data_IF_216279162193
#
_entry.id   IF_216279162193
#
_cell.length_a   1.000
_cell.length_b   1.000
_cell.length_c   1.000
_cell.angle_alpha   90.00
_cell.angle_beta   90.00
_cell.angle_gamma   90.00
#
_symmetry.space_group_name_H-M   'P 1'
#
loop_
_entity.id
_entity.type
_entity.pdbx_description
1 polymer ?
#
# COMPACT_ATOMS: atom_id res chain seq x y z
N UNK A 1 -7.56 21.88 -3.24
CA UNK A 1 -8.14 21.68 -2.51
C UNK A 1 -7.96 20.25 -1.69
N UNK A 2 -7.62 19.10 -2.49
CA UNK A 2 -7.03 17.83 -2.44
C UNK A 2 -5.66 17.69 -1.54
N UNK A 3 -5.02 18.50 -1.70
CA UNK A 3 -3.48 18.56 -1.17
C UNK A 3 -3.42 19.21 0.38
N UNK A 4 -4.40 19.81 0.42
CA UNK A 4 -4.54 21.25 1.91
C UNK A 4 -5.11 19.94 2.80
N UNK A 5 -6.55 18.92 2.17
CA UNK A 5 -6.96 18.33 3.17
C UNK A 5 -5.73 16.95 3.45
N UNK A 6 -4.92 16.39 2.57
CA UNK A 6 -3.69 15.50 2.79
C UNK A 6 -3.54 16.00 3.71
N UNK A 7 -2.52 17.20 3.59
CA UNK A 7 -1.86 17.61 5.03
C UNK A 7 -2.57 18.22 5.94
N UNK A 8 -3.75 18.23 5.91
CA UNK A 8 -4.23 18.87 7.64
C UNK A 8 -4.53 17.15 7.70
N UNK A 9 -5.40 16.49 7.67
CA UNK A 9 -5.48 15.21 7.76
C UNK A 9 -4.42 14.16 8.11
N UNK A 10 -3.28 14.26 7.46
CA UNK A 10 -2.21 13.36 8.06
C UNK A 10 -1.35 14.12 9.05
N UNK A 11 -1.37 15.45 9.00
CA UNK A 11 -0.75 15.89 10.57
C UNK A 11 -1.63 16.01 11.82
N UNK A 12 -2.77 16.34 11.84
CA UNK A 12 -4.14 15.93 12.99
C UNK A 12 -3.72 14.27 13.17
N UNK A 13 -3.72 13.23 12.63
CA UNK A 13 -3.58 11.90 12.18
C UNK A 13 -1.75 11.61 13.20
N UNK A 14 -0.93 12.12 12.71
CA UNK A 14 0.33 11.99 12.93
C UNK A 14 0.57 12.73 14.72
N UNK A 15 -0.29 13.63 15.49
CA UNK A 15 -0.08 14.26 16.49
C UNK A 15 -1.25 13.20 17.24
N UNK A 16 -2.36 12.78 16.49
CA UNK A 16 -3.27 12.51 17.58
C UNK A 16 -3.08 10.81 17.85
N UNK A 17 -2.59 9.92 16.60
CA UNK A 17 -1.33 8.74 17.03
C UNK A 17 0.03 8.45 17.20
N UNK A 18 0.18 9.75 17.63
CA UNK A 18 2.17 10.01 18.07
C UNK A 18 2.37 9.07 19.49
N UNK A 19 1.36 8.75 20.31
CA UNK A 19 1.83 7.98 21.68
C UNK A 19 2.36 6.09 20.55
N UNK A 20 0.77 5.87 19.93
CA UNK A 20 0.58 4.87 19.54
C UNK A 20 1.88 4.52 18.07
N UNK A 21 2.39 5.61 17.79
CA UNK A 21 3.43 5.61 16.60
C UNK A 21 5.34 5.24 17.90
N UNK A 22 4.91 6.01 18.92
CA UNK A 22 6.07 5.66 20.07
C UNK A 22 5.89 4.44 20.17
N UNK A 23 4.83 3.98 20.59
CA UNK A 23 4.83 2.59 20.97
C UNK A 23 5.60 1.46 20.15
N UNK A 24 4.74 1.60 18.91
CA UNK A 24 5.02 0.72 17.70
C UNK A 24 6.48 0.82 17.73
N UNK A 25 7.00 1.74 17.36
CA UNK A 25 8.61 2.39 16.97
C UNK A 25 9.09 1.70 18.76
N UNK A 26 8.70 1.37 19.53
CA UNK A 26 9.83 0.81 20.70
C UNK A 26 10.00 -0.21 20.81
N UNK A 27 8.49 -1.19 20.33
CA UNK A 27 8.20 -2.59 20.11
C UNK A 27 8.82 -3.18 19.06
N UNK A 28 9.19 -2.24 17.46
CA UNK A 28 9.28 -3.06 16.35
C UNK A 28 11.21 -3.06 17.28
N UNK A 29 11.82 -1.74 17.40
CA UNK A 29 13.12 -1.77 18.37
C UNK A 29 13.21 -2.94 19.40
N UNK A 30 12.50 -3.00 20.03
CA UNK A 30 12.45 -4.11 21.23
C UNK A 30 12.86 -5.74 20.42
N UNK A 31 11.51 -6.34 19.25
CA UNK A 31 11.84 -7.48 18.83
C UNK A 31 12.29 -7.86 17.76
N UNK A 32 12.56 -6.57 16.69
CA UNK A 32 13.55 -6.79 15.68
C UNK A 32 14.73 -6.22 15.32
N UNK A 33 14.81 -4.94 16.47
CA UNK A 33 16.12 -4.06 15.95
C UNK A 33 16.25 -3.38 15.16
N UNK A 34 17.56 -2.62 15.07
CA UNK A 34 17.67 -1.49 14.21
C UNK A 34 17.74 -2.14 12.65
N UNK A 35 17.41 -0.99 11.43
CA UNK A 35 16.95 0.16 11.96
C UNK A 35 15.57 0.23 12.49
N UNK A 36 14.35 0.81 12.38
CA UNK A 36 12.78 0.72 13.08
C UNK A 36 12.27 0.65 12.00
N UNK A 37 12.09 1.42 10.60
CA UNK A 37 11.98 2.07 9.42
C UNK A 37 12.36 1.13 8.09
N UNK A 38 11.58 0.48 7.64
CA UNK A 38 11.56 -0.23 5.93
C UNK A 38 11.42 1.00 5.26
N UNK A 39 12.11 1.07 4.60
CA UNK A 39 12.12 1.92 3.22
C UNK A 39 12.36 0.88 1.83
N UNK A 40 11.19 1.30 1.40
CA UNK A 40 10.76 0.79 -0.51
C UNK A 40 10.47 1.39 -1.27
N UNK A 41 11.27 1.24 -2.54
CA UNK A 41 10.97 2.21 -3.44
C UNK A 41 10.01 1.42 -4.19
N UNK A 42 8.72 2.58 -4.41
CA UNK A 42 7.78 2.91 -5.19
C UNK A 42 7.59 3.52 -6.39
N UNK A 43 6.55 3.30 -7.50
CA UNK A 43 6.24 4.70 -8.42
C UNK A 43 5.22 4.95 -7.42
N UNK A 44 5.24 6.43 -7.90
CA UNK A 44 3.88 7.77 -7.42
C UNK A 44 3.60 8.14 -8.72
N UNK A 45 3.50 9.73 -8.88
CA UNK A 45 2.71 10.27 -10.10
C UNK A 45 3.68 10.21 -10.83
N UNK A 46 3.08 10.18 -12.03
CA UNK A 46 3.85 9.88 -13.59
C UNK A 46 5.71 9.15 -13.44
N UNK A 47 5.15 7.95 -12.40
CA UNK A 47 6.50 6.88 -12.09
C UNK A 47 7.33 7.01 -11.60
N UNK A 48 7.24 8.26 -10.99
CA UNK A 48 8.64 8.88 -10.31
C UNK A 48 9.06 8.13 -9.03
N UNK A 49 10.29 7.84 -8.90
CA UNK A 49 10.26 6.61 -7.63
C UNK A 49 10.46 7.72 -6.18
N UNK A 50 9.56 7.09 -5.09
CA UNK A 50 9.91 7.77 -3.96
C UNK A 50 9.99 6.19 -2.92
N UNK A 51 10.64 6.76 -1.82
CA UNK A 51 10.52 5.96 -0.80
C UNK A 51 9.47 5.88 0.25
N UNK A 52 8.87 4.46 0.02
CA UNK A 52 7.62 4.55 1.38
C UNK A 52 8.16 4.23 1.97
N UNK A 53 7.89 4.29 3.39
CA UNK A 53 8.06 4.25 4.63
C UNK A 53 7.35 3.58 5.29
N UNK A 54 7.37 2.67 6.06
CA UNK A 54 7.02 1.57 6.77
C UNK A 54 7.69 1.14 8.16
N UNK A 55 6.79 0.80 9.03
CA UNK A 55 7.43 0.05 10.49
C UNK A 55 8.32 -1.73 9.90
N UNK A 56 9.20 -2.07 10.25
CA UNK A 56 10.08 -2.90 9.99
C UNK A 56 9.17 -3.64 10.62
N UNK A 57 8.30 -5.10 9.99
CA UNK A 57 7.91 -6.01 9.99
C UNK A 57 8.53 -7.52 10.27
N UNK A 58 9.44 -7.12 9.56
CA UNK A 58 10.83 -8.68 9.27
C UNK A 58 11.94 -8.75 9.91
N UNK A 59 12.21 -9.65 10.01
CA UNK A 59 13.80 -9.95 10.85
C UNK A 59 14.86 -9.73 8.87
N UNK A 60 16.16 -9.32 9.50
CA UNK A 60 17.07 -9.34 8.30
C UNK A 60 17.74 -10.45 8.42
N UNK A 61 16.86 -11.82 7.89
CA UNK A 61 17.57 -13.00 7.89
C UNK A 61 17.83 -13.22 6.43
N UNK A 62 19.26 -13.49 6.08
CA UNK A 62 19.98 -13.86 4.78
C UNK A 62 20.09 -15.37 4.63
N UNK A 63 20.89 -15.91 3.37
CA UNK A 63 21.36 -17.16 3.02
C UNK A 63 22.88 -17.32 4.04
N UNK A 64 23.13 -18.51 3.07
CA UNK A 64 24.63 -18.41 3.43
C UNK A 64 25.02 -17.14 2.02
N UNK A 65 24.29 -17.38 1.11
CA UNK A 65 24.91 -16.87 -0.38
C UNK A 65 25.18 -14.58 0.10
N UNK A 66 24.36 -14.87 1.19
CA UNK A 66 23.84 -13.52 1.15
C UNK A 66 22.17 -12.83 0.89
N UNK A 67 21.92 -13.32 0.27
CA UNK A 67 20.57 -13.31 -0.36
C UNK A 67 19.62 -13.41 0.95
N UNK A 68 18.40 -12.30 0.71
CA UNK A 68 17.16 -12.58 1.61
C UNK A 68 16.32 -13.71 1.47
N UNK A 69 16.22 -14.39 2.62
CA UNK A 69 14.92 -15.58 3.29
C UNK A 69 13.89 -15.31 2.36
N UNK A 70 13.52 -16.25 2.02
CA UNK A 70 11.69 -16.26 1.98
C UNK A 70 10.75 -15.22 2.97
N UNK A 71 9.93 -14.60 2.77
CA UNK A 71 9.09 -13.45 3.51
C UNK A 71 8.40 -14.71 5.05
N UNK A 72 8.53 -15.92 4.64
CA UNK A 72 7.62 -16.55 5.68
C UNK A 72 8.38 -17.02 7.17
N UNK A 73 10.44 -17.06 6.37
CA UNK A 73 10.87 -17.22 7.13
C UNK A 73 11.80 -15.72 8.22
N UNK A 74 11.16 -14.62 7.26
CA UNK A 74 11.29 -13.80 8.28
C UNK A 74 10.38 -13.11 9.10
N UNK A 75 8.93 -13.10 8.60
CA UNK A 75 8.14 -12.73 9.74
C UNK A 75 8.37 -13.25 10.96
N UNK A 76 7.94 -12.24 12.09
CA UNK A 76 7.71 -12.63 13.15
C UNK A 76 6.44 -12.81 13.90
N UNK A 77 5.38 -13.59 14.51
CA UNK A 77 4.00 -13.37 15.28
C UNK A 77 4.31 -11.84 15.67
N UNK A 78 5.21 -10.98 15.87
CA UNK A 78 5.18 -9.49 16.60
C UNK A 78 4.85 -9.04 14.73
N UNK A 79 5.59 -9.30 13.97
CA UNK A 79 5.41 -8.84 12.55
C UNK A 79 4.37 -9.28 12.00
N UNK A 80 3.67 -10.50 11.86
CA UNK A 80 2.15 -10.80 11.29
C UNK A 80 1.17 -9.44 12.22
N UNK A 81 1.30 -9.45 13.56
CA UNK A 81 -0.32 -8.39 14.25
C UNK A 81 0.59 -7.17 13.67
N UNK A 82 1.79 -6.74 13.26
CA UNK A 82 1.42 -5.52 13.02
C UNK A 82 1.09 -5.16 12.17
N UNK A 83 1.01 -6.43 10.79
CA UNK A 83 0.50 -6.00 9.47
C UNK A 83 -0.58 -6.80 9.80
N UNK A 84 -1.48 -7.35 10.35
CA UNK A 84 -2.73 -7.73 10.58
C UNK A 84 -3.70 -6.24 10.90
N UNK A 85 -3.00 -5.46 11.59
CA UNK A 85 -3.65 -4.15 12.39
C UNK A 85 -3.34 -3.01 11.31
N UNK A 86 -2.46 -3.07 9.99
CA UNK A 86 -1.81 -2.14 9.57
C UNK A 86 -0.97 -0.91 10.16
N UNK A 87 -0.85 -1.11 11.40
CA UNK A 87 -0.04 -0.06 12.05
C UNK A 87 1.33 -0.07 11.35
N UNK A 88 1.83 -1.24 10.65
CA UNK A 88 3.18 -0.84 10.28
C UNK A 88 3.46 -0.12 8.33
N UNK A 89 1.95 0.48 8.40
CA UNK A 89 1.95 1.46 7.46
C UNK A 89 1.60 3.04 7.20
N UNK A 90 0.83 3.08 9.39
CA UNK A 90 1.51 4.09 9.61
C UNK A 90 2.58 5.64 9.28
N UNK A 91 4.08 4.69 9.19
CA UNK A 91 5.50 6.13 8.70
C UNK A 91 4.24 6.47 7.21
N UNK A 92 3.94 5.94 6.36
CA UNK A 92 3.35 6.52 5.16
C UNK A 92 2.50 7.80 5.66
N UNK A 93 2.16 8.55 6.73
CA UNK A 93 1.62 9.41 6.93
C UNK A 93 2.98 10.63 6.54
N UNK A 94 4.06 10.35 6.53
CA UNK A 94 5.14 11.20 6.82
C UNK A 94 5.31 11.32 4.94
N UNK A 95 4.82 10.14 4.36
CA UNK A 95 5.38 10.63 2.91
C UNK A 95 4.11 10.98 1.73
N UNK A 96 3.03 11.29 2.95
CA UNK A 96 1.99 12.17 2.28
C UNK A 96 2.26 13.54 2.23
N UNK A 97 2.66 13.51 4.16
CA UNK A 97 3.36 15.27 4.00
C UNK A 97 4.24 15.84 3.14
N UNK A 98 5.25 14.95 2.95
CA UNK A 98 6.08 15.10 1.92
C UNK A 98 5.34 15.24 0.97
N UNK A 99 4.71 15.18 0.27
CA UNK A 99 3.85 14.76 -0.71
C UNK A 99 3.61 14.06 -2.25
N UNK A 100 4.93 12.54 -1.74
CA UNK A 100 5.05 11.31 -2.36
C UNK A 100 3.61 10.58 -2.45
N UNK A 101 2.97 10.89 -0.98
CA UNK A 101 1.64 9.71 -1.59
C UNK A 101 0.25 11.25 -1.29
N UNK A 102 -0.83 10.06 -1.30
CA UNK A 102 -2.48 11.15 -0.44
C UNK A 102 -2.89 10.19 0.08
N UNK A 103 -3.64 10.45 0.90
CA UNK A 103 -4.64 9.99 1.81
C UNK A 103 -5.10 8.77 0.95
N UNK A 104 -5.66 9.25 -0.35
CA UNK A 104 -6.78 8.60 -1.03
C UNK A 104 -6.07 8.61 -2.40
N UNK A 105 -5.79 7.18 -3.21
CA UNK A 105 -5.53 7.01 -3.98
C UNK A 105 -5.16 5.81 -4.54
N UNK A 106 -4.71 5.08 -5.87
CA UNK A 106 -4.11 3.54 -6.26
C UNK A 106 -3.17 3.38 -5.23
N UNK A 107 -3.08 2.31 -4.90
CA UNK A 107 -2.11 1.65 -3.98
C UNK A 107 -0.79 1.32 -4.65
N UNK A 108 0.64 1.99 -4.34
CA UNK A 108 1.26 2.24 -4.76
C UNK A 108 2.09 0.62 -5.47
N UNK A 109 2.25 -0.15 -6.21
CA UNK A 109 2.75 -1.48 -6.59
C UNK A 109 4.33 -1.63 -6.62
N UNK A 110 4.45 -2.71 -6.83
CA UNK A 110 6.02 -3.11 -7.00
C UNK A 110 6.62 -2.16 -8.28
N UNK A 111 7.81 -1.64 -8.00
CA UNK A 111 8.41 -0.73 -9.26
C UNK A 111 8.67 -1.56 -10.60
N UNK A 112 8.92 -3.07 -10.80
CA UNK A 112 8.95 -3.81 -11.40
C UNK A 112 7.34 -4.35 -12.24
N UNK A 113 6.20 -3.83 -11.72
CA UNK A 113 5.26 -4.04 -12.14
C UNK A 113 4.94 -2.98 -13.37
N UNK A 114 5.47 -1.42 -13.46
CA UNK A 114 5.29 -0.69 -14.24
C UNK A 114 5.11 -1.14 -15.41
N UNK A 115 6.56 -1.80 -16.00
CA UNK A 115 7.13 -2.37 -16.98
C UNK A 115 5.73 -3.11 -18.04
N UNK A 116 5.21 -3.99 -17.28
CA UNK A 116 4.02 -5.15 -17.21
C UNK A 116 2.57 -4.37 -17.70
N UNK A 117 2.57 -2.87 -17.45
CA UNK A 117 0.98 -2.32 -17.68
C UNK A 117 0.76 -2.07 -18.75
N UNK A 118 -0.38 -2.33 -19.17
CA UNK A 118 -1.47 -2.32 -20.33
C UNK A 118 -1.09 -0.62 -20.48
N UNK A 119 -1.40 -0.05 -21.51
CA UNK A 119 -1.48 1.55 -21.40
C UNK A 119 -3.11 2.20 -20.31
N UNK A 120 -3.73 1.69 -20.43
CA UNK A 120 -4.88 1.60 -19.41
C UNK A 120 -4.33 1.48 -18.13
N UNK A 121 -3.89 0.39 -17.86
CA UNK A 121 -3.28 0.35 -16.41
C UNK A 121 -2.50 1.26 -15.72
N UNK A 122 -1.64 1.62 -17.05
CA UNK A 122 -0.62 2.87 -16.46
C UNK A 122 -1.16 4.23 -16.16
N UNK A 123 -2.31 4.33 -16.07
CA UNK A 123 -3.02 5.65 -15.66
C UNK A 123 -3.27 5.76 -14.71
N UNK A 124 -3.32 4.65 -13.81
CA UNK A 124 -3.12 4.68 -12.22
C UNK A 124 -2.17 5.17 -11.64
N UNK A 125 -0.63 5.56 -12.81
CA UNK A 125 -0.19 6.63 -11.89
C UNK A 125 0.03 8.12 -12.33
N UNK A 126 -1.22 8.89 -13.02
CA UNK A 126 -1.33 9.82 -13.44
C UNK A 126 -1.99 10.57 -12.08
N UNK A 127 -2.45 9.98 -11.34
CA UNK A 127 -2.74 10.18 -9.75
C UNK A 127 -1.17 10.30 -9.07
N UNK A 128 -1.22 10.81 -7.45
CA UNK A 128 -0.48 10.45 -6.38
C UNK A 128 -0.91 8.78 -5.65
N UNK A 129 -0.35 7.86 -5.49
CA UNK A 129 -0.58 6.78 -4.81
C UNK A 129 -1.45 6.83 -3.27
N UNK A 130 -1.87 6.55 -2.91
CA UNK A 130 -2.82 6.68 -1.56
C UNK A 130 -2.62 5.68 -0.85
N UNK A 131 -2.34 5.92 1.00
CA UNK A 131 -2.72 5.33 2.04
C UNK A 131 -3.36 4.20 1.74
N UNK A 132 -5.12 4.92 1.86
CA UNK A 132 -6.13 3.69 1.01
C UNK A 132 -6.66 4.43 0.07
N UNK A 133 -7.52 3.39 -0.89
CA UNK A 133 -8.03 3.82 -2.28
C UNK A 133 -9.17 3.10 -2.83
N UNK A 134 -9.60 3.36 -3.81
CA UNK A 134 -11.05 2.44 -4.52
C UNK A 134 -10.99 0.92 -3.87
N UNK A 135 -9.73 0.39 -4.62
CA UNK A 135 -9.29 -1.17 -4.61
C UNK A 135 -9.44 -1.61 -3.36
N UNK A 136 -8.54 -0.90 -2.01
CA UNK A 136 -8.45 -1.36 -0.97
C UNK A 136 -10.30 -1.47 -0.47
N UNK A 137 -10.98 -0.67 -0.84
CA UNK A 137 -12.03 -1.05 0.36
C UNK A 137 -13.38 -1.57 -0.45
N UNK A 138 -12.98 -2.31 -1.53
CA UNK A 138 -13.90 -2.74 -2.12
C UNK A 138 -13.65 -4.03 -2.58
N UNK A 139 -12.76 -4.90 -1.96
CA UNK A 139 -12.80 -6.24 -1.71
C UNK A 139 -10.83 -6.74 -1.09
N UNK A 140 -9.88 -5.77 -1.27
CA UNK A 140 -8.95 -5.70 -0.63
C UNK A 140 -8.08 -7.12 -1.33
N UNK A 141 -7.78 -7.87 -0.92
CA UNK A 141 -6.69 -9.24 -1.61
C UNK A 141 -8.17 -10.34 -1.99
N UNK A 142 -9.69 -9.63 -2.08
CA UNK A 142 -9.98 -11.04 -2.76
C UNK A 142 -10.26 -10.32 -4.59
N UNK A 143 -10.10 -9.64 -4.39
CA UNK A 143 -9.66 -8.55 -6.22
C UNK A 143 -8.83 -9.19 -6.91
N UNK A 144 -8.69 -9.43 -8.15
CA UNK A 144 -7.66 -9.86 -8.52
C UNK A 144 -6.63 -8.64 -9.42
N UNK A 145 -5.85 -8.30 -10.12
CA UNK A 145 -5.23 -7.47 -10.40
C UNK A 145 -5.95 -7.12 -11.42
N UNK A 146 -6.57 -7.45 -12.27
CA UNK A 146 -7.40 -6.70 -13.15
C UNK A 146 -8.30 -5.64 -12.43
N UNK A 147 -9.17 -6.61 -11.78
CA UNK A 147 -10.35 -5.42 -10.98
C UNK A 147 -9.57 -4.49 -10.32
N UNK A 148 -8.71 -4.83 -9.44
CA UNK A 148 -7.57 -3.81 -8.67
C UNK A 148 -7.52 -2.61 -10.04
N UNK A 149 -7.04 -3.03 -11.04
CA UNK A 149 -6.40 -2.22 -12.22
C UNK A 149 -7.85 -1.47 -12.17
N UNK A 150 -8.81 -1.73 -12.72
CA UNK A 150 -10.11 -1.15 -12.85
C UNK A 150 -10.90 -0.10 -12.32
N UNK A 151 -10.56 -0.59 -10.47
CA UNK A 151 -10.84 0.46 -9.51
C UNK A 151 -9.52 1.58 -9.05
N UNK A 152 -8.74 1.41 -9.87
CA UNK A 152 -7.51 2.57 -9.88
C UNK A 152 -7.89 3.69 -11.27
N UNK A 153 -8.31 2.78 -12.15
CA UNK A 153 -8.29 4.07 -13.29
C UNK A 153 -9.70 4.33 -13.29
N UNK A 154 -10.59 3.73 -12.49
CA UNK A 154 -12.16 4.53 -12.49
C UNK A 154 -11.83 5.56 -11.58
N UNK A 155 -10.72 5.44 -10.13
CA UNK A 155 -10.40 6.58 -9.35
C UNK A 155 -9.88 7.83 -9.96
N UNK A 156 -8.86 7.31 -10.73
CA UNK A 156 -8.34 8.22 -11.49
C UNK A 156 -9.52 9.42 -12.44
N UNK A 157 -10.37 8.46 -12.89
CA UNK A 157 -11.27 9.20 -13.87
C UNK A 157 -12.19 9.75 -12.93
N UNK A 158 -12.70 9.93 -11.91
CA UNK A 158 -13.55 9.98 -10.89
C UNK A 158 -13.03 10.51 -9.60
N UNK A 159 -12.15 10.85 -9.66
CA UNK A 159 -11.75 11.29 -8.41
C UNK A 159 -12.43 13.10 -7.60
N UNK A 160 -12.61 13.06 -6.89
CA UNK A 160 -13.15 14.23 -6.26
C UNK A 160 -12.92 14.16 -4.59
N UNK A 161 -13.24 15.15 -3.93
CA UNK A 161 -13.06 15.15 -2.51
C UNK A 161 -14.12 14.83 -1.69
N UNK A 162 -15.65 14.25 -2.41
CA UNK A 162 -16.70 13.89 -2.05
C UNK A 162 -16.00 12.14 -2.16
N UNK A 163 -15.74 11.67 -3.09
CA UNK A 163 -15.33 10.46 -3.69
C UNK A 163 -14.07 10.04 -2.34
N UNK A 164 -12.97 11.19 -1.93
CA UNK A 164 -11.93 10.72 -1.14
C UNK A 164 -12.48 10.47 0.19
N UNK A 165 -13.42 11.82 0.37
CA UNK A 165 -14.13 11.46 1.94
C UNK A 165 -14.88 9.95 2.14
N UNK A 166 -15.89 9.39 1.06
CA UNK A 166 -17.01 8.12 0.81
C UNK A 166 -15.61 7.28 1.14
N UNK A 167 -14.38 7.20 0.34
CA UNK A 167 -13.69 6.05 0.13
C UNK A 167 -12.71 5.80 2.02
N UNK A 168 -12.27 6.90 2.59
CA UNK A 168 -12.20 7.49 3.79
C UNK A 168 -12.84 6.51 4.76
N UNK A 169 -14.30 7.06 5.03
CA UNK A 169 -14.98 6.29 5.75
C UNK A 169 -15.31 4.58 5.54
N UNK A 170 -15.08 4.41 4.24
CA UNK A 170 -15.27 3.06 3.95
C UNK A 170 -13.84 2.74 4.87
N UNK A 171 -12.95 2.94 4.65
CA UNK A 171 -11.67 2.43 5.06
C UNK A 171 -12.14 2.15 6.78
N UNK A 172 -12.45 3.00 7.25
CA UNK A 172 -12.88 2.83 8.81
C UNK A 172 -13.64 1.55 9.24
N UNK A 173 -14.76 1.71 8.19
CA UNK A 173 -15.70 0.15 8.40
C UNK A 173 -14.90 -0.97 8.00
N UNK A 174 -13.61 -0.79 7.05
CA UNK A 174 -12.99 -2.07 6.51
C UNK A 174 -11.83 -2.67 7.42
N UNK A 175 -11.51 -1.51 8.20
CA UNK A 175 -10.33 -1.95 8.75
C UNK A 175 -10.84 -2.66 10.37
N UNK A 176 -12.28 -2.14 11.01
CA UNK A 176 -13.01 -2.24 12.21
C UNK A 176 -13.49 -3.96 11.79
N UNK A 177 -13.67 -4.07 10.78
CA UNK A 177 -14.50 -5.46 10.53
C UNK A 177 -13.27 -6.73 10.43
N UNK A 178 -11.93 -6.40 10.39
CA UNK A 178 -11.09 -7.14 9.91
C UNK A 178 -10.96 -8.68 8.70
N UNK A 179 -12.15 -7.47 7.77
CA UNK A 179 -12.52 -8.64 6.30
C UNK A 179 -11.27 -8.36 5.78
N UNK A 180 -11.13 -9.49 5.02
CA UNK A 180 -10.02 -9.67 3.66
C UNK A 180 -8.58 -9.71 4.34
N UNK A 181 -8.11 -9.96 5.76
CA UNK A 181 -6.73 -10.24 5.77
C UNK A 181 -6.18 -11.38 5.74
N UNK A 182 -5.42 -12.02 4.59
CA UNK A 182 -4.50 -13.24 4.57
C UNK A 182 -5.14 -13.70 5.37
N UNK A 183 -5.34 -15.53 4.83
CA UNK A 183 -5.49 -16.73 5.75
C UNK A 183 -3.75 -16.95 6.43
N UNK A 184 -4.09 -17.82 7.43
CA UNK A 184 -2.60 -17.65 8.14
C UNK A 184 -1.76 -18.73 6.69
N UNK A 185 -0.78 -18.30 6.73
CA UNK A 185 0.26 -19.27 5.87
C UNK A 185 0.54 -18.13 4.21
N UNK A 186 -0.41 -17.34 4.02
CA UNK A 186 0.06 -16.58 2.62
C UNK A 186 0.35 -15.10 3.16
N UNK A 187 1.55 -14.92 2.88
CA UNK A 187 2.36 -13.64 2.87
C UNK A 187 2.29 -13.04 1.81
N UNK A 188 1.22 -12.65 1.12
CA UNK A 188 1.05 -11.68 0.11
C UNK A 188 -0.11 -12.40 -1.30
N UNK A 189 -0.72 -11.20 -2.28
CA UNK A 189 -1.13 -12.05 -3.33
C UNK A 189 -0.11 -12.43 -4.03
N UNK A 190 -0.49 -13.42 -4.87
CA UNK A 190 0.39 -13.80 -5.97
C UNK A 190 1.26 -12.74 -6.74
N UNK A 191 2.25 -12.35 -7.06
CA UNK A 191 3.24 -11.44 -8.15
C UNK A 191 2.10 -11.31 -9.29
N UNK A 192 2.50 -10.15 -9.31
CA UNK A 192 1.72 -9.89 -11.02
C UNK A 192 2.57 -10.20 -12.03
N UNK A 193 2.16 -10.98 -12.82
CA UNK A 193 2.82 -11.38 -14.31
C UNK A 193 3.22 -10.66 -15.47
N UNK A 194 2.33 -10.14 -15.58
CA UNK A 194 1.44 -8.89 -16.95
C UNK A 194 0.18 -9.53 -17.21
N UNK A 195 0.06 -8.88 -18.40
CA UNK A 195 -1.22 -9.47 -18.86
C UNK A 195 -1.74 -10.27 -19.97
N UNK A 196 -2.41 -11.32 -19.50
CA UNK A 196 -2.20 -12.94 -20.39
C UNK A 196 -2.55 -12.00 -22.05
N UNK A 197 -1.77 -12.16 -22.74
CA UNK A 197 -1.93 -11.73 -24.56
C UNK A 197 -2.88 -11.86 -25.05
N UNK A 198 -3.68 -13.06 -24.63
CA UNK A 198 -5.39 -13.16 -25.17
C UNK A 198 -6.25 -12.41 -25.04
N UNK A 199 -6.27 -12.27 -23.43
CA UNK A 199 -6.80 -10.85 -23.11
C UNK A 199 -7.36 -9.94 -23.51
N UNK A 200 -5.76 -9.22 -23.95
CA UNK A 200 -5.26 -8.02 -24.20
C UNK A 200 -6.41 -8.29 -25.77
N UNK A 201 -6.28 -8.62 -27.24
CA UNK A 201 -6.78 -8.78 -27.83
C UNK A 201 -7.84 -8.73 -28.08
N UNK A 202 -8.99 -8.89 -26.71
CA UNK A 202 -10.32 -9.01 -26.94
C UNK A 202 -10.73 -8.12 -26.55
N UNK A 203 -10.03 -6.80 -25.63
CA UNK A 203 -10.31 -5.91 -25.08
C UNK A 203 -9.93 -4.61 -26.45
N UNK A 204 -8.97 -4.56 -27.58
CA UNK A 204 -8.79 -3.86 -27.95
C UNK A 204 -9.95 -3.84 -28.97
N UNK A 205 -10.48 -5.46 -29.49
CA UNK A 205 -11.68 -5.53 -30.76
C UNK A 205 -12.85 -4.76 -29.85
N UNK A 206 -13.32 -4.78 -28.72
CA UNK A 206 -14.50 -4.29 -28.49
C UNK A 206 -14.76 -2.56 -27.94
#
# INVERSE_FOLDING_TARGET
MKRLVDVVISLIALILLSPIFCLVAFKVRKNLGSPIFFLQERPGKDGKLFKMIKFRSMKDAVDKEGNPLPDEQRITPFGQKLRSTSLDEMPQLINVLKGDMSIVGPRPMLKDFVALYSPEQARRLEVKPGMTGLAQVSGRNELDYEERFKCDVWYVDNHNTLVDFKIMFKTVGVMTKREGINAPGHVGPSLFQGNDPEKIKDEIKS
#
